data_IF_205114878459
#
_entry.id   IF_205114878459
#
_cell.length_a   1.000
_cell.length_b   1.000
_cell.length_c   1.000
_cell.angle_alpha   90.00
_cell.angle_beta   90.00
_cell.angle_gamma   90.00
#
_symmetry.space_group_name_H-M   'P 1'
#
loop_
_entity.id
_entity.type
_entity.pdbx_description
1 polymer ?
#
# COMPACT_ATOMS: atom_id res chain seq x y z
N UNK A 1 -5.38 0.82 16.33
CA UNK A 1 -5.32 0.05 15.33
C UNK A 1 -5.02 1.06 14.19
N UNK A 2 -3.50 1.33 13.48
CA UNK A 2 -3.04 2.15 12.52
C UNK A 2 -3.59 1.39 11.11
N UNK A 3 -4.44 2.12 10.34
CA UNK A 3 -4.91 1.40 9.07
C UNK A 3 -4.44 2.50 7.82
N UNK A 4 -3.85 2.26 7.18
CA UNK A 4 -3.66 3.59 5.95
C UNK A 4 -4.23 3.14 4.63
N UNK A 5 -4.40 3.77 3.61
CA UNK A 5 -4.86 3.17 2.62
C UNK A 5 -4.56 4.44 1.77
N UNK A 6 -3.70 3.81 0.47
CA UNK A 6 -3.10 4.16 -0.18
C UNK A 6 -3.54 4.11 -1.90
N UNK A 7 -3.67 5.09 -2.63
CA UNK A 7 -3.71 4.81 -4.12
C UNK A 7 -2.12 4.75 -4.52
N UNK A 8 -1.71 3.67 -4.92
CA UNK A 8 -0.22 2.95 -5.69
C UNK A 8 -0.86 2.92 -7.06
N UNK A 9 -0.38 4.01 -7.98
CA UNK A 9 -0.50 4.02 -9.88
C UNK A 9 -1.80 3.24 -9.55
N UNK A 10 -3.03 3.98 -9.20
CA UNK A 10 -4.22 3.32 -9.60
C UNK A 10 -4.57 2.52 -9.09
N UNK A 11 -4.13 1.27 -8.48
CA UNK A 11 -4.47 0.35 -7.38
C UNK A 11 -4.70 0.94 -6.10
N UNK A 12 -5.63 0.25 -5.21
CA UNK A 12 -5.98 0.91 -3.99
C UNK A 12 -5.33 -0.14 -3.03
N UNK A 13 -4.25 -0.31 -1.79
CA UNK A 13 -3.89 -0.84 -0.90
C UNK A 13 -4.57 -0.48 0.53
N UNK A 14 -4.44 -1.19 1.37
CA UNK A 14 -5.11 -1.40 2.66
C UNK A 14 -3.84 -1.45 3.84
N UNK A 15 -2.88 -0.51 4.30
CA UNK A 15 -1.90 -1.14 4.68
C UNK A 15 -2.24 -1.42 6.56
N UNK A 16 -2.15 -2.45 7.38
CA UNK A 16 -2.55 -2.54 8.75
C UNK A 16 -1.70 -2.88 9.60
N UNK A 17 -1.68 -2.15 10.90
CA UNK A 17 -0.49 -2.54 11.86
C UNK A 17 -1.56 -3.58 12.69
N UNK A 18 -1.18 -5.12 12.87
CA UNK A 18 -1.69 -5.80 13.74
C UNK A 18 -1.14 -6.38 14.41
N UNK A 19 -0.32 -6.45 15.75
CA UNK A 19 -0.18 -7.02 16.72
C UNK A 19 1.72 -6.68 16.91
N UNK A 20 1.96 -5.64 15.87
CA UNK A 20 3.75 -5.34 15.66
C UNK A 20 3.85 -5.91 14.07
N UNK A 21 3.11 -5.95 13.55
CA UNK A 21 3.32 -6.69 12.13
C UNK A 21 2.47 -5.77 10.98
N UNK A 22 3.14 -5.65 9.79
CA UNK A 22 2.34 -4.65 8.86
C UNK A 22 1.95 -6.32 7.84
N UNK A 23 0.65 -5.88 7.62
CA UNK A 23 -0.58 -6.68 6.81
C UNK A 23 -1.05 -5.59 5.63
N UNK A 24 -0.73 -6.14 4.56
CA UNK A 24 -0.99 -5.58 2.83
C UNK A 24 -2.23 -5.85 2.34
N UNK A 25 -3.24 -5.54 2.16
CA UNK A 25 -4.17 -5.70 1.30
C UNK A 25 -4.40 -4.69 0.25
N UNK A 26 -4.93 -5.51 -0.85
CA UNK A 26 -5.54 -4.91 -2.22
C UNK A 26 -7.09 -4.89 -1.73
N UNK A 27 -7.82 -4.00 -2.34
CA UNK A 27 -9.06 -3.24 -2.37
C UNK A 27 -9.41 -3.56 -3.97
N UNK A 28 -10.15 -4.68 -4.47
CA UNK A 28 -10.78 -4.83 -5.59
C UNK A 28 -11.75 -3.37 -6.03
N UNK A 29 -12.34 -3.36 -7.44
CA UNK A 29 -13.38 -2.49 -7.74
C UNK A 29 -14.39 -2.39 -7.44
N UNK A 30 -15.13 -3.89 -6.70
CA UNK A 30 -16.38 -4.18 -5.96
C UNK A 30 -16.12 -3.95 -4.44
N UNK A 31 -14.40 -3.25 -4.18
CA UNK A 31 -14.62 -2.66 -2.00
C UNK A 31 -14.38 -4.17 -1.76
N UNK A 32 -14.16 -5.11 -2.35
CA UNK A 32 -13.47 -6.26 -1.62
C UNK A 32 -11.97 -6.37 -1.31
N UNK A 33 -11.36 -6.83 0.38
CA UNK A 33 -9.91 -7.19 0.64
C UNK A 33 -9.92 -8.28 -0.05
N UNK A 34 -8.73 -8.53 -0.32
CA UNK A 34 -7.47 -9.47 -0.92
C UNK A 34 -6.23 -9.37 -0.62
N UNK A 35 -5.47 -10.39 0.07
CA UNK A 35 -3.87 -10.01 0.18
C UNK A 35 -3.09 -9.75 -0.86
N UNK A 36 -2.36 -8.48 -0.39
CA UNK A 36 -1.78 -7.62 -1.63
C UNK A 36 -0.64 -8.90 -2.16
N UNK A 37 -0.27 -9.74 -1.86
CA UNK A 37 1.19 -10.88 -2.66
C UNK A 37 2.08 -9.91 -2.19
N UNK A 38 2.71 -8.78 -1.13
CA UNK A 38 3.75 -8.37 -0.58
C UNK A 38 3.55 -8.15 0.67
N UNK A 39 4.92 -7.97 1.34
CA UNK A 39 5.14 -7.46 2.47
C UNK A 39 5.70 -6.44 2.83
N UNK A 40 5.31 -5.47 3.66
CA UNK A 40 6.16 -4.94 3.92
C UNK A 40 6.77 -4.75 5.47
N UNK A 41 7.98 -4.58 5.81
CA UNK A 41 9.36 -4.97 6.98
C UNK A 41 8.55 -4.36 8.37
N UNK A 42 8.75 -4.60 9.18
CA UNK A 42 8.44 -4.27 10.57
C UNK A 42 9.26 -3.08 10.92
N UNK A 43 10.42 -2.85 10.40
CA UNK A 43 11.24 -1.61 10.34
C UNK A 43 10.81 -0.46 9.77
N UNK A 44 9.76 -0.21 8.88
CA UNK A 44 9.44 0.66 8.15
C UNK A 44 8.19 1.60 9.05
N UNK A 45 8.69 2.49 8.88
CA UNK A 45 7.59 3.57 9.89
C UNK A 45 6.46 4.28 9.12
N UNK A 46 5.40 5.03 9.75
CA UNK A 46 3.87 5.13 9.33
C UNK A 46 4.22 5.87 7.83
N UNK A 47 5.50 6.85 8.59
CA UNK A 47 5.74 8.17 7.28
C UNK A 47 6.53 7.93 6.07
N UNK A 48 7.20 6.34 6.36
CA UNK A 48 7.82 5.94 5.13
C UNK A 48 7.29 5.16 4.63
N UNK A 49 5.82 4.67 5.06
CA UNK A 49 5.04 3.62 3.76
C UNK A 49 4.53 4.52 2.71
N UNK A 50 4.27 5.61 2.23
CA UNK A 50 4.55 6.36 0.65
C UNK A 50 5.98 5.62 0.20
N UNK A 51 7.00 6.21 0.13
CA UNK A 51 8.47 6.17 -0.15
C UNK A 51 8.49 4.98 -0.69
N UNK A 52 8.41 4.04 0.96
CA UNK A 52 8.27 2.23 0.36
C UNK A 52 7.77 1.82 -1.22
N UNK A 53 6.19 1.91 -0.78
CA UNK A 53 5.48 1.71 -1.60
C UNK A 53 5.67 2.01 -3.09
N UNK A 54 5.99 3.30 -3.45
CA UNK A 54 6.96 3.79 -4.02
C UNK A 54 8.46 2.70 -4.97
N UNK A 55 8.84 2.75 -4.15
CA UNK A 55 10.18 2.07 -4.66
C UNK A 55 9.60 0.69 -5.07
N UNK A 56 8.86 -0.11 -4.19
CA UNK A 56 8.30 -1.64 -4.51
C UNK A 56 7.76 -1.72 -5.89
N UNK A 57 7.14 -0.60 -6.51
CA UNK A 57 5.84 -0.60 -7.35
C UNK A 57 6.17 0.48 -8.98
N UNK A 58 7.82 1.32 -8.34
CA UNK A 58 7.60 2.05 -9.64
C UNK A 58 8.09 1.27 -10.84
N UNK A 59 8.77 0.25 -10.86
CA UNK A 59 9.12 -0.48 -11.99
C UNK A 59 7.75 -1.13 -13.27
N UNK A 60 6.66 -1.23 -12.42
CA UNK A 60 5.47 -1.80 -12.96
C UNK A 60 4.56 -0.57 -13.55
N UNK A 61 5.07 0.73 -12.98
CA UNK A 61 4.06 2.02 -13.04
C UNK A 61 3.70 1.97 -14.52
N UNK A 62 2.79 1.92 -15.15
CA UNK A 62 2.72 2.29 -16.60
C UNK A 62 2.54 3.68 -16.73
N UNK A 63 2.80 4.18 -18.23
CA UNK A 63 2.94 5.71 -18.16
C UNK A 63 1.89 6.57 -17.78
N UNK A 64 1.66 7.50 -16.97
CA UNK A 64 0.20 8.12 -17.22
C UNK A 64 -0.34 7.81 -15.50
N UNK A 65 0.34 6.50 -14.79
CA UNK A 65 -0.49 6.17 -13.84
C UNK A 65 -0.88 7.12 -12.23
N UNK A 66 0.04 7.70 -12.71
CA UNK A 66 0.05 9.25 -11.18
C UNK A 66 1.52 8.55 -10.55
N UNK A 67 0.81 8.78 -9.27
CA UNK A 67 2.10 8.70 -8.21
C UNK A 67 1.49 8.10 -6.80
N UNK A 68 2.80 7.35 -6.08
CA UNK A 68 2.06 7.15 -4.52
C UNK A 68 1.29 8.31 -3.75
N UNK A 69 0.10 7.62 -3.24
CA UNK A 69 -0.80 8.67 -1.95
C UNK A 69 -1.72 7.87 -1.47
N UNK A 70 -1.09 8.58 0.36
CA UNK A 70 -2.05 8.00 1.18
C UNK A 70 -3.34 8.64 1.07
N UNK A 71 -4.83 8.17 1.08
CA UNK A 71 -6.11 8.67 0.63
C UNK A 71 -6.76 8.61 1.81
N UNK A 72 -6.63 7.93 3.09
CA UNK A 72 -7.36 7.79 4.39
C UNK A 72 -6.60 6.82 5.34
#
# INVERSE_FOLDING_TARGET
MESHRFNVFGHIYVIQRVAGIWQAWSVGADGKRSPAGFVVPDFIGDDELEQYLFDLFHESARPGSGDVRRIG
#
